data_IF_810416392595
#
_entry.id   IF_810416392595
#
_cell.length_a   1.000
_cell.length_b   1.000
_cell.length_c   1.000
_cell.angle_alpha   90.00
_cell.angle_beta   90.00
_cell.angle_gamma   90.00
#
_symmetry.space_group_name_H-M   'P 1'
#
loop_
_entity.id
_entity.type
_entity.pdbx_description
1 polymer ?
#
# COMPACT_ATOMS: atom_id res chain seq x y z
N UNK A 1 -14.00 -11.47 2.51
CA UNK A 1 -14.68 -10.60 1.18
C UNK A 1 -13.42 -9.98 0.12
N UNK A 2 -13.09 -10.14 -0.90
CA UNK A 2 -12.54 -9.83 -2.15
C UNK A 2 -12.76 -8.71 -2.52
N UNK A 3 -12.64 -7.51 -2.41
CA UNK A 3 -12.62 -6.25 -2.65
C UNK A 3 -12.68 -6.38 -3.64
N UNK A 4 -13.79 -5.90 -5.04
CA UNK A 4 -13.95 -5.71 -6.54
C UNK A 4 -14.44 -4.18 -6.85
N UNK A 5 -13.84 -3.72 -6.31
CA UNK A 5 -14.28 -2.30 -6.67
C UNK A 5 -13.00 -2.39 -8.65
N UNK A 6 -14.01 -2.22 -9.27
CA UNK A 6 -12.77 -1.54 -10.61
C UNK A 6 -11.46 -0.76 -10.35
N UNK A 7 -10.16 -1.12 -10.84
CA UNK A 7 -8.74 -0.32 -10.11
C UNK A 7 -9.10 0.70 -10.56
N UNK A 8 -8.78 2.36 -9.91
CA UNK A 8 -8.76 3.55 -10.41
C UNK A 8 -7.48 3.85 -11.34
N UNK A 9 -7.67 4.90 -12.26
CA UNK A 9 -6.64 5.06 -12.57
C UNK A 9 -5.17 5.49 -12.18
N UNK A 10 -3.99 5.16 -12.45
CA UNK A 10 -2.81 5.41 -11.45
C UNK A 10 -2.66 6.69 -11.91
N UNK A 11 -2.83 7.50 -10.32
CA UNK A 11 -2.39 8.87 -10.41
C UNK A 11 -1.12 10.02 -11.00
N UNK A 12 -0.17 8.39 -10.48
CA UNK A 12 1.09 8.63 -10.79
C UNK A 12 1.74 8.33 -12.42
N UNK A 13 1.67 9.57 -13.58
CA UNK A 13 2.15 9.21 -14.71
C UNK A 13 3.27 9.10 -14.81
N UNK A 14 4.14 10.08 -14.17
CA UNK A 14 6.00 10.42 -14.18
C UNK A 14 6.85 9.48 -13.91
N UNK A 15 6.08 8.54 -12.77
CA UNK A 15 6.59 7.45 -11.82
C UNK A 15 8.20 7.62 -11.11
N UNK A 16 8.43 8.81 -10.77
CA UNK A 16 9.42 9.56 -10.11
C UNK A 16 10.76 9.43 -11.14
N UNK A 17 10.63 8.91 -12.26
CA UNK A 17 11.94 8.89 -13.21
C UNK A 17 12.30 7.30 -12.72
N UNK A 18 11.83 6.29 -11.78
CA UNK A 18 12.55 5.59 -11.47
C UNK A 18 12.01 4.35 -12.44
N UNK A 19 12.89 3.09 -12.55
CA UNK A 19 12.87 1.95 -13.28
C UNK A 19 11.60 1.63 -13.22
N UNK A 20 11.07 1.01 -13.67
CA UNK A 20 9.38 0.24 -13.59
C UNK A 20 9.66 -0.61 -14.44
N UNK A 21 8.53 -2.09 -13.00
CA UNK A 21 8.39 -3.20 -13.18
C UNK A 21 7.09 -3.15 -13.17
N UNK A 22 6.39 -3.80 -14.25
CA UNK A 22 4.96 -4.00 -14.79
C UNK A 22 5.18 -5.61 -14.62
N UNK A 23 4.02 -6.13 -13.92
CA UNK A 23 3.70 -7.55 -13.88
C UNK A 23 1.74 -7.90 -13.81
N UNK A 24 1.95 -8.98 -14.99
CA UNK A 24 0.76 -9.58 -14.60
C UNK A 24 0.65 -10.71 -13.98
N UNK A 25 -0.34 -10.83 -13.21
CA UNK A 25 -0.24 -12.01 -12.02
C UNK A 25 -1.62 -12.45 -11.25
N UNK A 26 -2.44 -13.34 -11.57
CA UNK A 26 -3.39 -13.41 -11.54
C UNK A 26 -3.76 -13.63 -9.79
N UNK A 27 -3.20 -13.58 -8.80
CA UNK A 27 -3.44 -13.61 -7.53
C UNK A 27 -2.36 -12.27 -6.70
N UNK A 28 -2.52 -10.86 -6.87
CA UNK A 28 -2.16 -9.96 -6.26
C UNK A 28 -1.81 -10.20 -4.64
N UNK A 29 -2.59 -11.25 -4.05
CA UNK A 29 -2.69 -10.98 -2.32
C UNK A 29 -1.26 -11.85 -2.23
N UNK A 30 -0.81 -12.76 -2.81
CA UNK A 30 0.26 -13.52 -2.83
C UNK A 30 1.64 -12.37 -2.44
N UNK A 31 1.45 -11.28 -2.86
CA UNK A 31 2.55 -10.12 -2.56
C UNK A 31 2.27 -9.91 -1.23
N UNK A 32 1.52 -10.39 -0.41
CA UNK A 32 0.84 -9.55 1.52
C UNK A 32 2.49 -9.63 1.52
N UNK A 33 3.46 -10.41 1.65
CA UNK A 33 4.61 -10.23 2.85
C UNK A 33 5.54 -9.03 2.20
N UNK A 34 5.17 -8.79 1.22
CA UNK A 34 6.27 -7.40 -0.05
C UNK A 34 5.62 -6.37 0.94
N UNK A 35 3.94 -6.37 1.24
CA UNK A 35 3.13 -5.13 1.63
C UNK A 35 3.31 -4.84 3.05
N UNK A 36 3.54 -6.06 3.72
CA UNK A 36 3.97 -6.02 5.06
C UNK A 36 5.00 -5.53 5.55
N UNK A 37 6.21 -5.89 4.68
CA UNK A 37 7.78 -5.13 5.19
C UNK A 37 7.52 -3.48 5.14
N UNK A 38 6.83 -3.12 4.00
CA UNK A 38 6.72 -1.18 3.89
C UNK A 38 7.05 -1.30 2.28
N UNK A 39 6.10 -0.30 1.44
CA UNK A 39 6.64 0.31 0.78
C UNK A 39 6.49 1.91 0.47
N UNK A 40 6.77 2.70 -0.23
CA UNK A 40 6.64 3.55 -0.66
C UNK A 40 5.11 3.64 -1.51
N UNK A 41 3.97 4.60 -1.47
CA UNK A 41 3.33 5.19 -2.34
C UNK A 41 3.05 6.79 -2.69
N UNK A 42 3.86 7.17 -3.75
CA UNK A 42 3.44 8.45 -4.24
C UNK A 42 2.02 9.26 -3.91
N UNK A 43 2.04 10.38 -3.80
CA UNK A 43 0.72 10.92 -3.40
C UNK A 43 1.02 12.72 -3.89
N UNK A 44 -0.07 12.97 -4.72
CA UNK A 44 0.25 13.97 -5.53
C UNK A 44 -0.09 15.35 -5.01
N UNK A 45 -0.58 15.48 -3.73
CA UNK A 45 -0.62 16.58 -2.85
C UNK A 45 -0.89 16.59 -1.37
N UNK A 46 -1.24 17.13 -0.25
CA UNK A 46 -1.47 16.69 0.72
C UNK A 46 -2.70 16.87 0.98
N UNK A 47 -3.44 15.67 1.62
CA UNK A 47 -4.40 15.30 1.78
C UNK A 47 -5.35 14.49 2.68
N UNK A 48 -6.73 14.16 3.04
CA UNK A 48 -7.29 14.01 4.41
C UNK A 48 -6.91 12.39 3.87
N UNK A 49 -6.46 11.85 5.01
CA UNK A 49 -6.64 9.69 4.85
C UNK A 49 -7.56 9.46 4.42
N UNK A 50 -8.64 9.85 4.61
CA UNK A 50 -10.24 9.91 3.74
C UNK A 50 -10.19 9.67 2.15
N UNK A 51 -9.56 10.82 1.82
CA UNK A 51 -9.00 11.14 0.10
C UNK A 51 -8.01 10.10 0.02
N UNK A 52 -7.23 9.99 0.65
CA UNK A 52 -5.90 9.22 0.06
C UNK A 52 -6.51 7.67 -0.28
N UNK A 53 -7.67 7.76 0.95
CA UNK A 53 -7.97 5.65 1.15
C UNK A 53 -9.18 5.65 -0.27
N UNK A 54 -9.73 6.73 -0.21
CA UNK A 54 -11.22 6.44 -1.09
C UNK A 54 -10.94 7.19 -2.14
N UNK A 55 -9.99 7.99 -2.68
CA UNK A 55 -9.94 8.78 -3.94
C UNK A 55 -8.56 8.30 -4.51
N UNK A 56 -7.72 8.11 -4.20
CA UNK A 56 -6.13 7.89 -4.55
C UNK A 56 -6.30 6.32 -4.54
N UNK A 57 -6.42 5.83 -3.42
CA UNK A 57 -6.15 4.40 -3.46
C UNK A 57 -7.27 3.46 -4.23
N UNK A 58 -9.09 4.00 -3.83
CA UNK A 58 -10.08 3.24 -4.15
C UNK A 58 -10.70 2.05 -3.05
N UNK A 59 -9.90 2.72 -1.92
CA UNK A 59 -10.79 1.67 -0.87
C UNK A 59 -11.84 2.54 0.37
N UNK A 60 -13.00 2.63 -0.07
CA UNK A 60 -13.73 3.00 -0.20
C UNK A 60 -15.28 2.43 0.66
N UNK A 61 -16.21 2.98 1.60
CA UNK A 61 -17.28 2.57 1.96
C UNK A 61 -17.13 1.62 3.06
N UNK A 62 -18.00 0.13 2.81
CA UNK A 62 -17.91 -0.77 4.49
C UNK A 62 -16.74 -1.00 4.53
N UNK A 63 -15.93 -1.82 3.86
CA UNK A 63 -14.55 -2.01 3.85
C UNK A 63 -13.38 -1.29 4.76
N UNK A 64 -13.83 -0.04 4.61
CA UNK A 64 -13.27 1.50 5.42
C UNK A 64 -13.54 1.37 7.03
N UNK A 65 -14.88 0.81 7.02
CA UNK A 65 -15.48 0.99 8.21
C UNK A 65 -15.61 0.05 9.13
N UNK A 66 -15.69 -0.98 8.52
CA UNK A 66 -15.50 -2.66 9.40
C UNK A 66 -14.36 -3.65 9.30
N UNK A 67 -13.48 -3.01 8.08
CA UNK A 67 -12.39 -4.00 7.67
C UNK A 67 -11.32 -3.19 8.66
N UNK A 68 -11.29 -2.18 8.08
CA UNK A 68 -9.91 -1.36 8.67
C UNK A 68 -10.12 -1.20 10.15
N UNK A 69 -9.95 -1.83 10.78
CA UNK A 69 -10.45 -1.62 12.56
C UNK A 69 -8.67 -0.88 13.01
N UNK A 70 -8.07 -0.88 12.05
CA UNK A 70 -6.59 -0.17 13.18
C UNK A 70 -5.94 0.67 12.23
N UNK A 71 -5.68 1.89 12.16
CA UNK A 71 -4.92 2.57 11.57
C UNK A 71 -3.94 3.21 12.36
N UNK A 72 -2.35 3.75 11.72
CA UNK A 72 -1.50 3.91 12.83
C UNK A 72 -1.43 5.44 11.84
N UNK A 73 -1.25 6.82 11.88
CA UNK A 73 -0.17 7.71 11.54
C UNK A 73 0.52 7.84 12.12
N UNK A 74 1.98 7.98 12.01
CA UNK A 74 3.44 8.48 12.57
C UNK A 74 3.32 7.86 13.81
N UNK A 75 3.01 6.44 14.22
CA UNK A 75 2.91 5.89 15.30
C UNK A 75 1.81 6.28 16.27
N UNK A 76 0.49 7.22 16.00
CA UNK A 76 -0.43 7.30 16.59
C UNK A 76 -1.84 6.53 16.02
N UNK A 77 -2.58 6.25 16.86
CA UNK A 77 -3.68 5.53 16.33
C UNK A 77 -4.85 6.57 15.82
N UNK A 78 -5.49 6.61 14.52
CA UNK A 78 -6.22 7.18 14.23
C UNK A 78 -7.77 6.68 14.46
N UNK A 79 -8.51 7.57 15.36
CA UNK A 79 -9.82 7.42 15.39
C UNK A 79 -10.93 8.37 14.22
N UNK A 80 -10.51 9.44 13.50
CA UNK A 80 -11.16 9.88 12.73
C UNK A 80 -10.56 10.17 11.42
N UNK A 81 -10.74 9.60 9.98
CA UNK A 81 -10.04 9.15 8.82
C UNK A 81 -10.06 11.13 8.22
N UNK A 82 -11.26 11.33 8.37
CA UNK A 82 -11.65 13.12 7.67
C UNK A 82 -10.95 13.77 8.32
N UNK A 83 -10.11 14.04 9.48
CA UNK A 83 -9.17 14.72 10.43
C UNK A 83 -8.26 14.23 10.24
N UNK A 84 -7.46 13.32 10.24
CA UNK A 84 -6.29 12.72 10.69
C UNK A 84 -5.96 13.55 8.22
N UNK A 85 -4.48 13.79 8.13
CA UNK A 85 -3.77 14.83 7.27
C UNK A 85 -2.51 13.99 6.88
N UNK A 86 -2.31 13.61 5.36
CA UNK A 86 -1.48 12.89 4.68
C UNK A 86 -0.25 13.87 4.75
N UNK A 87 0.68 13.98 4.81
CA UNK A 87 1.94 15.01 4.78
C UNK A 87 3.40 14.38 4.21
N UNK A 88 4.08 14.91 3.34
CA UNK A 88 5.18 14.65 3.25
C UNK A 88 6.32 13.44 4.29
N UNK A 89 6.36 12.18 3.85
CA UNK A 89 7.27 11.47 5.01
C UNK A 89 6.59 11.39 6.40
N UNK A 90 4.99 11.17 6.26
CA UNK A 90 4.60 10.35 6.56
C UNK A 90 4.40 8.72 6.73
N UNK A 91 4.25 8.28 8.00
CA UNK A 91 4.34 6.61 7.85
C UNK A 91 2.87 6.11 7.71
N UNK A 92 1.97 5.56 7.18
CA UNK A 92 0.62 4.79 7.24
C UNK A 92 0.93 3.51 7.79
N UNK A 93 0.08 2.94 8.89
CA UNK A 93 -0.07 1.76 9.23
C UNK A 93 -1.45 1.21 8.56
N UNK A 94 -1.95 -0.52 8.16
CA UNK A 94 -2.96 -0.28 8.21
C UNK A 94 -3.34 -1.55 8.46
N UNK A 95 -4.29 -2.29 9.26
CA UNK A 95 -4.55 -3.75 10.00
C UNK A 95 -6.11 -3.80 9.81
N UNK A 96 -6.12 -5.22 10.04
CA UNK A 96 -7.51 -5.39 10.47
C UNK A 96 -7.81 -5.59 12.03
N UNK A 97 -8.63 -6.29 12.67
CA UNK A 97 -8.75 -6.09 14.22
C UNK A 97 -7.64 -7.27 14.55
N UNK A 98 -6.82 -6.80 14.99
CA UNK A 98 -6.05 -7.14 16.25
C UNK A 98 -6.35 -8.13 16.98
N UNK A 99 -6.19 -9.52 17.45
CA UNK A 99 -6.59 -10.02 18.47
C UNK A 99 -6.15 -9.33 19.84
N UNK A 100 -6.15 -9.91 21.40
CA UNK A 100 -5.86 -10.06 22.47
C UNK A 100 -6.10 -8.07 22.72
N UNK A 101 -5.37 -7.79 24.48
CA UNK A 101 -5.37 -6.82 24.28
C UNK A 101 -4.89 -5.17 24.20
N UNK A 102 -4.06 -5.56 23.32
CA UNK A 102 -3.36 -4.44 22.85
C UNK A 102 -4.40 -4.55 20.95
N UNK A 103 -5.00 -5.26 20.77
CA UNK A 103 -5.94 -5.14 19.57
C UNK A 103 -7.23 -4.59 20.09
N UNK A 104 -7.93 -4.96 21.45
CA UNK A 104 -8.98 -4.40 22.13
C UNK A 104 -8.89 -2.91 22.43
N UNK A 105 -7.47 -2.19 22.52
CA UNK A 105 -7.24 -1.14 22.87
C UNK A 105 -6.67 -0.03 21.97
N UNK A 106 -6.53 -0.99 20.54
CA UNK A 106 -6.15 -0.11 19.15
C UNK A 106 -7.52 0.28 18.44
N UNK A 107 -8.56 -0.90 18.35
CA UNK A 107 -9.46 -0.83 17.87
C UNK A 107 -10.19 0.92 17.08
N UNK A 108 -10.21 0.76 16.20
CA UNK A 108 -11.04 2.56 16.02
C UNK A 108 -13.00 2.21 16.84
N UNK A 109 -13.16 3.37 17.33
CA UNK A 109 -14.11 3.85 17.80
C UNK A 109 -14.34 2.16 18.78
N UNK A 110 -13.36 2.15 19.39
CA UNK A 110 -13.77 0.70 20.22
C UNK A 110 -14.04 1.34 21.65
N UNK A 111 -14.88 0.16 22.55
CA UNK A 111 -15.02 0.96 24.36
C UNK A 111 -13.89 1.27 24.75
N UNK A 112 -12.75 0.60 24.60
CA UNK A 112 -11.51 0.74 25.10
C UNK A 112 -10.27 1.95 24.78
N UNK A 113 -10.99 2.53 24.20
CA UNK A 113 -10.59 3.42 23.26
C UNK A 113 -10.21 4.67 24.45
N UNK A 114 -10.12 4.64 25.40
CA UNK A 114 -9.93 5.87 26.98
C UNK A 114 -8.27 5.06 27.05
N UNK A 115 -7.94 4.24 27.08
CA UNK A 115 -6.98 3.04 27.19
C UNK A 115 -5.48 3.45 26.36
N UNK A 116 -6.07 4.26 25.12
CA UNK A 116 -4.89 4.92 24.40
C UNK A 116 -4.66 6.13 24.14
N UNK A 117 -5.68 7.06 25.00
CA UNK A 117 -5.79 8.71 24.54
C UNK A 117 -3.89 9.18 24.49
N UNK A 118 -2.99 8.95 25.08
CA UNK A 118 -1.64 9.54 24.84
C UNK A 118 -1.14 8.99 23.83
N UNK A 119 -1.46 8.38 23.17
CA UNK A 119 -1.16 8.27 21.45
C UNK A 119 -1.93 8.33 20.62
N UNK A 120 -3.42 8.54 21.05
CA UNK A 120 -4.44 8.88 19.79
C UNK A 120 -3.73 10.16 19.20
N UNK A 121 -3.90 9.95 18.04
CA UNK A 121 -4.32 11.33 17.09
C UNK A 121 -5.76 12.10 17.09
N UNK A 122 -5.94 12.57 18.51
CA UNK A 122 -7.36 13.11 18.66
C UNK A 122 -7.22 14.70 18.27
N UNK A 123 -7.06 15.50 17.67
CA UNK A 123 -6.89 16.85 17.69
C UNK A 123 -6.58 17.33 18.19
N UNK A 124 -4.94 17.08 18.20
CA UNK A 124 -3.55 17.43 18.64
C UNK A 124 -3.46 18.58 17.60
N UNK A 125 -3.81 19.88 17.73
CA UNK A 125 -3.16 20.75 16.93
C UNK A 125 -1.51 21.09 16.42
N UNK A 126 -1.56 20.72 15.64
CA UNK A 126 -0.02 20.40 15.19
C UNK A 126 0.16 21.75 14.16
N UNK A 127 0.88 22.02 14.49
CA UNK A 127 1.60 23.59 13.86
C UNK A 127 1.49 23.20 12.21
N UNK A 128 0.60 24.48 11.88
CA UNK A 128 0.68 24.07 10.34
C UNK A 128 1.70 25.15 9.93
N UNK A 129 2.53 23.88 9.21
CA UNK A 129 3.59 24.31 8.88
C UNK A 129 3.62 24.62 7.17
N UNK A 130 3.16 25.86 7.07
CA UNK A 130 2.83 26.26 5.72
C UNK A 130 3.76 26.33 4.61
N UNK A 131 3.38 25.06 3.85
CA UNK A 131 3.62 25.33 2.66
C UNK A 131 2.73 24.03 1.53
N UNK A 132 2.11 24.82 1.26
CA UNK A 132 1.29 25.02 -0.07
C UNK A 132 2.07 24.65 -1.26
N UNK A 133 2.42 23.77 -1.18
CA UNK A 133 2.65 23.59 -2.67
C UNK A 133 2.61 22.03 -3.16
N UNK A 134 1.83 22.19 -4.62
CA UNK A 134 1.21 20.68 -5.23
C UNK A 134 2.66 20.03 -5.65
N UNK A 135 3.65 19.59 -4.86
CA UNK A 135 4.50 18.88 -5.36
C UNK A 135 4.58 17.35 -4.43
N UNK A 136 4.63 16.42 -5.65
CA UNK A 136 4.25 14.96 -5.28
C UNK A 136 4.86 14.64 -4.38
N UNK A 137 4.75 13.98 -3.47
CA UNK A 137 5.47 13.34 -1.96
C UNK A 137 5.54 12.22 -2.22
N UNK A 138 6.13 11.07 -1.06
CA UNK A 138 6.23 9.75 -0.84
C UNK A 138 5.37 9.79 0.62
N UNK A 139 4.55 8.65 0.97
CA UNK A 139 4.53 8.15 2.27
C UNK A 139 5.10 6.49 2.35
N UNK A 140 5.64 6.18 3.09
CA UNK A 140 5.73 4.89 3.98
C UNK A 140 4.52 4.43 4.53
N UNK A 141 4.26 2.89 3.68
CA UNK A 141 2.69 2.36 3.99
C UNK A 141 2.91 1.04 4.26
N UNK A 142 2.04 0.50 5.17
CA UNK A 142 1.96 -0.68 5.32
C UNK A 142 1.19 -1.55 6.01
N UNK A 143 0.91 -3.09 5.53
CA UNK A 143 -0.69 -3.25 5.22
C UNK A 143 -0.27 -4.58 5.82
N UNK A 144 -0.97 -5.01 7.04
CA UNK A 144 -0.79 -6.10 8.06
C UNK A 144 -1.84 -7.05 8.01
N UNK A 145 -1.89 -8.50 8.67
CA UNK A 145 -3.20 -8.69 8.87
C UNK A 145 -3.84 -9.54 7.17
N UNK A 146 -5.08 -9.28 7.22
CA UNK A 146 -5.92 -9.85 6.10
C UNK A 146 -6.27 -8.52 5.32
N UNK A 147 -5.34 -7.14 5.87
CA UNK A 147 -5.77 -6.19 4.89
C UNK A 147 -4.65 -6.32 3.88
N UNK A 148 -3.58 -6.71 4.33
CA UNK A 148 -2.07 -6.97 3.18
C UNK A 148 -3.04 -7.78 2.04
N UNK A 149 -3.58 -8.80 2.30
CA UNK A 149 -4.26 -9.65 1.13
C UNK A 149 -5.47 -8.91 0.32
N UNK A 150 -6.47 -8.60 1.53
CA UNK A 150 -7.83 -8.00 0.87
C UNK A 150 -6.93 -6.81 -0.23
N UNK A 151 -6.09 -5.88 0.51
CA UNK A 151 -5.80 -4.79 -0.66
C UNK A 151 -4.80 -4.95 -1.57
N UNK A 152 -3.95 -6.03 -1.79
CA UNK A 152 -3.23 -6.04 -2.20
C UNK A 152 -3.38 -5.75 -3.85
N UNK A 153 -4.24 -5.78 -4.05
CA UNK A 153 -4.12 -5.47 -5.70
C UNK A 153 -4.84 -4.41 -5.72
N UNK A 154 -5.23 -3.66 -4.84
CA UNK A 154 -5.46 -2.08 -5.47
C UNK A 154 -4.45 -1.06 -5.14
N UNK A 155 -3.31 -1.40 -4.10
CA UNK A 155 -2.43 -0.83 -4.23
C UNK A 155 -1.54 -1.28 -4.84
N UNK A 156 -1.17 -2.39 -5.52
CA UNK A 156 -0.38 -2.96 -6.77
C UNK A 156 -0.77 -2.01 -7.96
N UNK A 157 -2.10 -2.21 -8.03
CA UNK A 157 -2.36 -1.48 -9.31
C UNK A 157 -2.23 0.12 -9.30
N UNK A 158 -2.50 0.98 -8.34
CA UNK A 158 -1.82 1.92 -8.35
C UNK A 158 -0.28 2.29 -8.70
N UNK A 159 0.35 1.13 -8.27
CA UNK A 159 2.11 0.91 -7.91
C UNK A 159 2.38 1.43 -6.85
N UNK A 160 3.42 1.08 -6.14
CA UNK A 160 4.68 1.18 -5.21
C UNK A 160 5.50 1.21 -5.65
N UNK A 161 6.59 1.95 -4.54
CA UNK A 161 7.55 1.99 -4.66
C UNK A 161 8.43 1.07 -3.58
N UNK A 162 10.21 0.39 -3.60
CA UNK A 162 10.57 -0.90 -2.74
C UNK A 162 11.73 -0.28 -3.52
N UNK A 163 13.00 -1.32 -2.69
CA UNK A 163 14.31 -1.21 -2.61
C UNK A 163 13.81 -2.93 -3.71
N UNK A 164 15.04 -2.05 -5.02
CA UNK A 164 15.17 -3.56 -5.71
C UNK A 164 16.04 -4.84 -5.23
N UNK A 165 16.65 -4.78 -4.03
CA UNK A 165 16.96 -5.62 -2.83
C UNK A 165 15.91 -6.34 -2.02
N UNK A 166 14.67 -5.49 -1.97
CA UNK A 166 13.78 -6.43 -1.14
C UNK A 166 12.62 -6.86 -2.40
N UNK A 167 12.20 -6.51 -3.45
CA UNK A 167 11.97 -6.80 -4.23
C UNK A 167 12.51 -8.32 -4.70
N UNK A 168 13.78 -8.35 -5.19
CA UNK A 168 14.64 -9.96 -5.34
C UNK A 168 14.18 -10.56 -4.33
N UNK A 169 14.84 -10.42 -3.09
CA UNK A 169 15.04 -11.08 -2.08
C UNK A 169 13.02 -11.94 -1.89
N UNK A 170 12.35 -11.15 -2.35
CA UNK A 170 11.06 -11.82 -2.04
C UNK A 170 10.90 -12.39 -3.10
N UNK A 171 10.95 -12.33 -4.35
CA UNK A 171 11.13 -13.66 -5.37
C UNK A 171 11.94 -14.46 -5.05
N UNK A 172 12.99 -14.63 -4.72
CA UNK A 172 13.92 -15.60 -4.20
C UNK A 172 12.92 -16.82 -3.17
N UNK A 173 12.77 -15.61 -2.62
CA UNK A 173 11.54 -16.67 -1.31
C UNK A 173 9.98 -17.10 -2.24
N UNK A 174 9.43 -17.20 -3.14
CA UNK A 174 8.24 -17.83 -3.19
C UNK A 174 8.55 -18.74 -3.90
N UNK A 175 7.69 -19.53 -3.84
CA UNK A 175 7.56 -20.89 -4.18
C UNK A 175 7.29 -20.91 -5.91
N UNK A 176 7.17 -21.98 -6.70
CA UNK A 176 7.02 -22.08 -8.38
C UNK A 176 5.97 -21.95 -8.36
N UNK A 177 4.72 -21.85 -7.52
CA UNK A 177 3.50 -21.88 -7.65
C UNK A 177 2.52 -20.14 -8.58
N UNK A 178 3.76 -19.28 -7.66
CA UNK A 178 4.03 -17.55 -7.97
C UNK A 178 4.27 -17.40 -8.65
N UNK A 179 5.14 -18.19 -9.55
CA UNK A 179 5.58 -18.07 -10.90
C UNK A 179 4.55 -18.52 -12.25
N UNK A 180 3.98 -19.38 -11.67
CA UNK A 180 3.11 -20.47 -12.54
C UNK A 180 1.90 -19.34 -12.92
N UNK A 181 1.31 -18.12 -11.70
CA UNK A 181 0.52 -17.31 -11.85
C UNK A 181 1.03 -16.12 -12.68
N UNK A 182 1.91 -16.05 -13.01
CA UNK A 182 2.32 -14.46 -13.70
C UNK A 182 2.74 -14.86 -15.22
N UNK A 183 1.80 -13.98 -15.33
CA UNK A 183 1.52 -14.01 -17.43
C UNK A 183 2.94 -13.46 -18.08
N UNK A 184 2.80 -12.06 -17.11
CA UNK A 184 3.76 -10.93 -18.09
C UNK A 184 4.57 -10.14 -17.33
N UNK A 185 5.61 -9.95 -17.48
CA UNK A 185 6.71 -8.74 -16.91
C UNK A 185 6.99 -8.23 -18.05
N UNK A 186 6.91 -6.30 -17.71
CA UNK A 186 7.28 -5.60 -18.40
C UNK A 186 8.66 -4.93 -17.64
N UNK A 187 9.76 -5.16 -18.00
CA UNK A 187 10.73 -3.77 -17.36
C UNK A 187 10.80 -2.38 -18.30
N UNK A 188 10.75 -1.57 -17.70
CA UNK A 188 11.86 -0.07 -18.56
C UNK A 188 10.96 -0.19 -20.70
N UNK A 189 9.61 -0.41 -20.06
CA UNK A 189 9.10 -0.82 -22.05
C UNK A 189 9.57 -2.44 -22.80
N UNK A 190 10.76 -2.66 -22.31
CA UNK A 190 11.14 -4.28 -22.85
C UNK A 190 10.02 -5.11 -22.29
N UNK A 191 9.39 -5.72 -23.45
CA UNK A 191 8.49 -6.67 -23.17
C UNK A 191 9.51 -8.05 -22.44
N UNK A 192 9.76 -9.21 -21.65
CA UNK A 192 9.86 -9.63 -21.62
C UNK A 192 9.19 -11.14 -21.12
N UNK A 193 8.82 -11.86 -22.13
CA UNK A 193 7.71 -13.15 -21.97
C UNK A 193 8.65 -13.99 -20.84
N UNK A 194 8.44 -14.18 -19.68
CA UNK A 194 9.06 -14.94 -18.47
C UNK A 194 8.66 -16.14 -19.03
N UNK A 195 9.38 -16.53 -19.41
CA UNK A 195 9.49 -18.52 -19.10
C UNK A 195 9.29 -18.65 -17.80
N UNK A 196 8.54 -19.52 -17.14
CA UNK A 196 8.56 -19.64 -15.69
C UNK A 196 10.20 -19.58 -15.29
N UNK A 197 11.06 -19.05 -14.43
CA UNK A 197 12.04 -18.95 -13.82
C UNK A 197 13.18 -18.28 -13.89
N UNK A 198 13.22 -17.25 -15.01
CA UNK A 198 14.36 -16.63 -15.65
C UNK A 198 13.73 -14.46 -14.86
N UNK A 199 13.28 -14.68 -13.66
CA UNK A 199 13.26 -13.40 -12.96
C UNK A 199 14.52 -12.75 -12.62
N UNK A 200 15.87 -14.03 -12.61
CA UNK A 200 16.74 -13.32 -11.84
C UNK A 200 18.03 -13.04 -13.80
N UNK A 201 17.11 -13.08 -14.66
CA UNK A 201 17.47 -11.92 -15.62
C UNK A 201 17.14 -10.66 -16.26
N UNK A 202 16.63 -10.33 -15.13
CA UNK A 202 15.84 -8.62 -14.91
C UNK A 202 17.19 -8.12 -14.42
N UNK A 203 17.72 -7.59 -14.96
CA UNK A 203 19.15 -6.73 -14.83
C UNK A 203 18.07 -5.58 -14.19
N UNK A 204 17.58 -5.42 -12.72
CA UNK A 204 16.98 -4.22 -11.99
C UNK A 204 18.03 -3.43 -11.59
N UNK A 205 18.26 -2.28 -11.61
CA UNK A 205 19.53 -1.47 -11.04
C UNK A 205 19.35 -1.68 -9.87
N UNK A 206 20.50 -1.65 -8.95
CA UNK A 206 20.38 -1.22 -7.35
C UNK A 206 19.52 0.16 -7.05
N UNK A 207 18.73 0.02 -5.76
CA UNK A 207 18.27 1.68 -5.61
C UNK A 207 16.46 1.08 -5.45
N UNK A 208 16.02 2.15 -6.04
CA UNK A 208 14.40 1.87 -5.91
C UNK A 208 13.67 1.10 -6.78
N UNK A 209 12.69 0.61 -6.81
CA UNK A 209 12.20 0.09 -8.49
C UNK A 209 10.54 0.64 -7.97
N UNK A 210 10.04 1.30 -8.99
CA UNK A 210 8.15 1.32 -9.41
C UNK A 210 7.94 -0.01 -10.21
N UNK A 211 7.24 -0.57 -8.96
CA UNK A 211 6.11 -2.01 -9.31
C UNK A 211 4.86 -1.05 -9.27
N UNK A 212 4.55 -2.21 -10.38
CA UNK A 212 3.09 -2.40 -10.42
C UNK A 212 2.73 -3.47 -10.71
N UNK A 213 1.24 -3.86 -9.99
CA UNK A 213 0.74 -5.24 -10.48
C UNK A 213 -0.93 -5.39 -10.86
N UNK A 214 -0.78 -5.94 -12.49
CA UNK A 214 -2.02 -5.99 -12.93
C UNK A 214 -2.57 -7.04 -12.66
N UNK A 215 -4.01 -7.21 -12.27
CA UNK A 215 -4.63 -8.31 -12.03
C UNK A 215 -5.05 -9.33 -13.52
N UNK A 216 -5.29 -9.80 -14.61
CA UNK A 216 -5.79 -9.58 -15.72
C UNK A 216 -7.32 -10.27 -15.36
N UNK A 217 -8.09 -9.60 -15.98
CA UNK A 217 -9.70 -9.53 -15.65
C UNK A 217 -9.94 -11.21 -15.58
N UNK A 218 -10.43 -11.55 -14.57
CA UNK A 218 -11.19 -12.78 -14.77
C UNK A 218 -12.56 -12.40 -15.46
N UNK A 219 -12.84 -13.17 -16.65
CA UNK A 219 -13.88 -13.05 -17.30
C UNK A 219 -14.72 -13.94 -16.78
#
# INVERSE_FOLDING_TARGET
MTYTAKYPEPYCKDMFGLPVLMLEHEAPEQFSLLLQQGFFMPVPKVCSLREFLCELVGVCGVYTEKSLQTIFLDGSAVDDIDQATIRPGCRLALSAAMPGLVGATMRRDGYFKRMREGISLSSRQEEETDSEQDISFRIQVRLYNAVGRDLAGLFLHQGIILSSSDLMQFFKSRPDKFFSELKSVKFQSSELTVEQGNLESLNIPEGEVFLRVVSGEKE
#
